data_IF_877385007366
#
_entry.id   IF_877385007366
#
_cell.length_a   1.000
_cell.length_b   1.000
_cell.length_c   1.000
_cell.angle_alpha   90.00
_cell.angle_beta   90.00
_cell.angle_gamma   90.00
#
_symmetry.space_group_name_H-M   'P 1'
#
loop_
_entity.id
_entity.type
_entity.pdbx_description
1 polymer ?
#
# COMPACT_ATOMS: atom_id res chain seq x y z
N UNK A 1 5.84 11.02 1.81
CA UNK A 1 7.22 11.60 0.98
C UNK A 1 6.41 12.61 -0.18
N UNK A 2 6.59 13.65 -0.76
CA UNK A 2 6.03 14.35 -1.19
C UNK A 2 5.89 13.91 -3.20
N UNK A 3 6.66 13.39 -3.93
CA UNK A 3 6.66 12.68 -5.05
C UNK A 3 5.71 11.34 -4.96
N UNK A 4 5.83 10.16 -3.98
CA UNK A 4 5.27 9.26 -3.55
C UNK A 4 3.59 9.37 -3.29
N UNK A 5 3.30 10.52 -2.77
CA UNK A 5 1.86 11.25 -2.69
C UNK A 5 1.26 11.59 -4.27
N UNK A 6 2.34 12.32 -4.85
CA UNK A 6 1.69 12.55 -6.04
C UNK A 6 1.34 11.70 -7.14
N UNK A 7 1.94 10.42 -7.04
CA UNK A 7 1.97 9.95 -7.70
C UNK A 7 0.80 8.73 -7.67
N UNK A 8 0.70 8.56 -6.14
CA UNK A 8 -1.05 7.79 -5.85
C UNK A 8 -2.01 8.12 -6.69
N UNK A 9 -2.16 10.09 -6.35
CA UNK A 9 -3.15 10.51 -7.19
C UNK A 9 -3.08 10.38 -8.58
N UNK A 10 -1.94 10.24 -9.45
CA UNK A 10 -1.37 9.94 -10.42
C UNK A 10 -2.27 8.50 -10.99
N UNK A 11 -2.32 7.40 -10.49
CA UNK A 11 -3.05 6.41 -10.71
C UNK A 11 -4.77 6.11 -9.81
N UNK A 12 -4.80 7.12 -8.91
CA UNK A 12 -6.35 7.40 -8.78
C UNK A 12 -7.01 8.02 -9.49
N UNK A 13 -6.34 9.27 -10.33
CA UNK A 13 -7.23 9.61 -11.54
C UNK A 13 -7.04 8.88 -13.20
N UNK A 14 -6.20 7.83 -12.97
CA UNK A 14 -5.70 7.56 -14.45
C UNK A 14 -7.03 6.83 -15.16
N UNK A 15 -7.78 7.19 -16.09
CA UNK A 15 -8.45 6.83 -17.35
C UNK A 15 -7.83 5.41 -18.09
N UNK A 16 -8.56 4.24 -18.79
CA UNK A 16 -8.54 3.57 -19.46
C UNK A 16 -7.53 4.19 -20.65
N UNK A 17 -6.62 3.71 -20.82
CA UNK A 17 -5.64 3.82 -22.18
C UNK A 17 -3.94 3.55 -21.82
N UNK A 18 -3.09 4.62 -22.80
CA UNK A 18 -1.86 4.57 -22.86
C UNK A 18 -1.48 5.77 -21.45
N UNK A 19 -0.61 5.58 -20.79
CA UNK A 19 0.31 6.38 -19.81
C UNK A 19 1.62 6.73 -20.67
N UNK A 20 1.22 8.10 -20.67
CA UNK A 20 2.20 8.58 -21.28
C UNK A 20 3.19 9.33 -20.41
N UNK A 21 3.43 11.12 -20.91
CA UNK A 21 4.07 11.51 -19.71
C UNK A 21 2.91 12.46 -18.61
N UNK A 22 2.58 12.46 -17.37
CA UNK A 22 1.84 13.00 -16.69
C UNK A 22 2.64 14.05 -15.56
N UNK A 23 1.79 14.95 -15.51
CA UNK A 23 2.16 16.04 -13.85
C UNK A 23 1.44 15.91 -13.07
N UNK A 24 2.01 16.36 -11.97
CA UNK A 24 1.14 15.92 -10.78
C UNK A 24 1.52 16.75 -9.64
N UNK A 25 1.03 17.55 -8.80
CA UNK A 25 1.80 18.30 -7.71
C UNK A 25 2.84 18.88 -7.84
N UNK A 26 3.06 18.86 -8.85
CA UNK A 26 4.63 19.58 -9.32
C UNK A 26 5.69 18.45 -9.58
N UNK A 27 5.31 17.22 -9.27
CA UNK A 27 6.15 16.39 -10.32
C UNK A 27 5.60 16.04 -11.33
N UNK A 28 6.90 15.48 -12.25
CA UNK A 28 6.39 14.61 -13.81
C UNK A 28 6.44 13.74 -13.83
N UNK A 29 5.85 12.56 -14.21
CA UNK A 29 5.64 10.84 -14.14
C UNK A 29 6.19 10.47 -15.62
N UNK A 30 7.25 10.18 -16.42
CA UNK A 30 6.95 9.42 -17.89
C UNK A 30 7.26 8.10 -17.42
N UNK A 31 5.82 7.74 -18.19
CA UNK A 31 5.83 6.13 -17.78
C UNK A 31 6.00 5.95 -19.40
N UNK A 32 6.80 6.81 -20.51
CA UNK A 32 7.03 5.94 -21.86
C UNK A 32 8.44 4.86 -22.02
N UNK A 33 8.91 4.75 -20.61
CA UNK A 33 9.85 3.75 -20.73
C UNK A 33 9.65 2.17 -19.87
N UNK A 34 8.10 2.44 -19.19
CA UNK A 34 7.75 1.46 -18.64
C UNK A 34 7.02 0.44 -19.47
N UNK A 35 7.10 -0.91 -19.74
CA UNK A 35 6.67 -1.92 -20.02
C UNK A 35 5.44 -2.75 -19.55
N UNK A 36 4.13 -2.88 -19.98
CA UNK A 36 3.27 -3.90 -19.14
C UNK A 36 1.79 -3.09 -18.82
N UNK A 37 0.89 -4.11 -18.95
CA UNK A 37 -0.75 -3.62 -17.95
C UNK A 37 -0.44 -3.53 -17.18
N UNK A 38 -1.10 -2.24 -16.48
CA UNK A 38 -1.73 -1.91 -15.12
C UNK A 38 -3.24 -1.68 -15.39
N UNK A 39 -3.55 -2.93 -14.42
CA UNK A 39 -5.67 -3.15 -14.34
C UNK A 39 -5.61 -2.08 -12.77
N UNK A 40 -5.84 -1.19 -13.07
CA UNK A 40 -6.57 -0.19 -11.78
C UNK A 40 -8.25 -0.23 -11.72
N UNK A 41 -8.38 -1.41 -9.99
CA UNK A 41 -10.16 -1.18 -10.27
C UNK A 41 -10.80 0.28 -10.33
N UNK A 42 -12.05 0.07 -10.42
CA UNK A 42 -12.93 1.44 -9.87
C UNK A 42 -12.62 2.03 -8.98
N UNK A 43 -12.82 1.12 -7.87
CA UNK A 43 -12.77 1.93 -5.77
C UNK A 43 -11.12 1.89 -5.84
N UNK A 44 -10.94 3.44 -5.88
CA UNK A 44 -9.42 3.30 -5.71
C UNK A 44 -9.57 4.77 -4.05
N UNK A 45 -8.57 4.78 -3.56
CA UNK A 45 -8.27 5.40 -2.40
C UNK A 45 -9.74 5.14 -1.24
N UNK A 46 -9.50 4.42 -0.58
CA UNK A 46 -10.33 4.17 0.05
C UNK A 46 -10.27 3.43 1.94
N UNK A 47 -10.69 4.73 2.73
CA UNK A 47 -10.59 4.15 3.93
C UNK A 47 -11.37 3.50 4.57
N UNK A 48 -10.71 2.33 4.74
CA UNK A 48 -11.52 1.33 5.97
C UNK A 48 -11.19 1.47 7.36
N UNK A 49 -12.19 0.73 7.74
CA UNK A 49 -11.52 1.02 9.74
C UNK A 49 -12.92 -0.46 10.22
N UNK A 50 -11.80 -0.92 11.17
CA UNK A 50 -12.61 -2.55 11.85
C UNK A 50 -12.03 -1.93 13.40
N UNK A 51 -13.11 -1.87 14.29
CA UNK A 51 -12.98 -1.79 15.69
C UNK A 51 -12.95 -3.69 16.16
N UNK A 52 -12.18 -3.74 16.73
CA UNK A 52 -12.42 -4.84 17.87
C UNK A 52 -11.60 -4.79 19.22
N UNK A 53 -11.06 -5.89 19.61
CA UNK A 53 -10.95 -5.86 21.45
C UNK A 53 -9.37 -6.98 21.30
N UNK A 54 -8.77 -6.40 21.76
CA UNK A 54 -6.90 -6.68 21.39
C UNK A 54 -6.64 -6.74 23.32
N UNK A 55 -6.38 -7.86 23.81
CA UNK A 55 -5.69 -8.23 25.05
C UNK A 55 -6.32 -7.05 25.92
N UNK A 56 -7.98 -7.21 25.70
CA UNK A 56 -8.79 -6.60 26.36
C UNK A 56 -9.15 -5.09 26.57
N UNK A 57 -8.23 -4.51 25.47
CA UNK A 57 -8.60 -3.21 25.07
C UNK A 57 -9.47 -2.73 23.83
N UNK A 58 -10.11 -1.99 23.85
CA UNK A 58 -10.88 -1.54 22.34
C UNK A 58 -9.86 -0.79 21.62
N UNK A 59 -9.78 -1.81 20.29
CA UNK A 59 -8.63 -1.13 19.34
C UNK A 59 -9.72 -1.09 17.74
N UNK A 60 -8.89 0.42 17.33
CA UNK A 60 -9.59 0.52 16.19
C UNK A 60 -8.60 0.55 14.82
N UNK A 61 -8.52 -0.47 13.75
CA UNK A 61 -7.66 -0.36 12.91
C UNK A 61 -8.56 0.45 11.57
N UNK A 62 -7.35 0.93 11.13
CA UNK A 62 -7.75 1.83 10.33
C UNK A 62 -6.70 1.56 9.35
N UNK A 63 -7.05 1.33 7.74
CA UNK A 63 -6.50 1.43 6.79
C UNK A 63 -6.86 2.73 5.43
N UNK A 64 -6.17 3.08 4.82
CA UNK A 64 -6.57 3.36 3.80
C UNK A 64 -5.79 2.55 2.28
N UNK A 65 -6.54 1.84 1.72
CA UNK A 65 -6.20 1.60 0.74
C UNK A 65 -5.88 2.18 -0.72
N UNK A 66 -5.08 1.90 -1.81
CA UNK A 66 -5.09 2.78 -2.65
C UNK A 66 -5.91 2.19 -3.95
N UNK A 67 -6.50 0.86 -3.78
CA UNK A 67 -7.56 0.43 -4.68
C UNK A 67 -7.94 -1.19 -3.98
N UNK A 68 -9.15 -0.90 -4.66
CA UNK A 68 -9.68 -2.28 -3.62
C UNK A 68 -10.97 -2.72 -4.52
N UNK A 69 -11.07 -4.05 -5.42
CA UNK A 69 -12.50 -4.76 -5.73
C UNK A 69 -12.86 -6.36 -5.19
N UNK A 70 -13.75 -6.99 -5.47
CA UNK A 70 -14.26 -8.17 -4.52
C UNK A 70 -13.39 -8.94 -4.22
N UNK A 71 -11.90 -9.05 -4.70
CA UNK A 71 -11.28 -9.97 -4.16
C UNK A 71 -9.78 -9.82 -3.30
N UNK A 72 -9.43 -8.56 -4.30
CA UNK A 72 -8.27 -7.97 -4.30
C UNK A 72 -7.99 -6.82 -3.62
N UNK A 73 -7.05 -6.04 -2.82
CA UNK A 73 -6.31 -4.80 -2.26
C UNK A 73 -5.28 -4.74 -2.77
N UNK A 74 -5.40 -3.29 -3.37
CA UNK A 74 -3.42 -2.98 -4.02
C UNK A 74 -3.19 -1.69 -2.89
N UNK A 75 -1.73 -1.75 -3.12
CA UNK A 75 -1.13 -0.70 -2.99
C UNK A 75 -0.35 -0.53 -4.02
N UNK A 76 -0.06 0.88 -3.59
CA UNK A 76 0.73 1.13 -4.63
C UNK A 76 2.52 1.89 -4.17
N UNK A 77 3.47 0.90 -5.18
CA UNK A 77 4.83 1.62 -4.24
C UNK A 77 5.57 2.43 -5.28
N UNK A 78 6.03 3.49 -5.21
CA UNK A 78 6.92 4.15 -6.21
C UNK A 78 8.60 3.73 -5.17
N UNK A 79 9.44 2.90 -5.90
CA UNK A 79 10.59 2.83 -5.33
C UNK A 79 11.64 3.03 -6.33
N UNK A 80 13.12 3.26 -5.85
CA UNK A 80 14.16 3.25 -6.55
C UNK A 80 14.78 1.32 -7.04
N UNK A 81 14.61 0.95 -6.19
CA UNK A 81 14.92 -0.76 -7.06
C UNK A 81 13.62 -1.10 -6.09
N UNK A 82 13.42 -2.32 -7.06
CA UNK A 82 12.30 -3.54 -6.72
C UNK A 82 13.18 -4.29 -6.23
N UNK A 83 12.79 -4.84 -5.00
CA UNK A 83 13.14 -5.83 -4.06
C UNK A 83 12.17 -6.58 -3.95
N UNK A 84 11.72 -7.60 -3.87
CA UNK A 84 10.17 -8.13 -3.02
C UNK A 84 10.49 -8.51 -1.95
N UNK A 85 11.29 -8.93 -1.55
CA UNK A 85 12.28 -9.98 -0.41
C UNK A 85 11.51 -8.88 1.14
N UNK A 86 11.82 -7.94 0.77
CA UNK A 86 11.38 -6.21 1.84
C UNK A 86 9.77 -6.31 2.11
N UNK A 87 8.90 -6.58 0.97
CA UNK A 87 7.03 -6.97 1.50
C UNK A 87 7.14 -8.46 1.76
N UNK A 88 7.85 -9.25 1.91
CA UNK A 88 7.40 -10.62 2.16
C UNK A 88 7.02 -10.86 3.87
N UNK A 89 7.73 -9.83 4.35
CA UNK A 89 7.64 -10.22 6.09
C UNK A 89 6.44 -8.99 6.77
N UNK A 90 6.49 -7.86 5.69
CA UNK A 90 5.17 -7.00 6.29
C UNK A 90 4.30 -6.85 6.65
N UNK A 91 3.89 -6.74 8.27
CA UNK A 91 2.33 -6.66 8.39
C UNK A 91 0.84 -6.13 7.81
N UNK A 92 1.80 -5.03 7.26
CA UNK A 92 0.61 -4.61 6.15
C UNK A 92 -0.36 -4.77 5.51
N UNK A 93 0.04 -5.76 4.52
CA UNK A 93 -0.25 -6.48 3.85
C UNK A 93 -1.12 -7.84 4.23
N UNK A 94 -1.00 -8.34 5.57
CA UNK A 94 -1.34 -9.48 6.84
C UNK A 94 -2.69 -8.91 7.19
N UNK A 95 -2.47 -7.62 8.05
CA UNK A 95 -3.46 -7.19 8.48
C UNK A 95 -4.85 -6.43 7.60
N UNK A 96 -4.10 -6.00 6.34
CA UNK A 96 -5.30 -6.00 5.17
C UNK A 96 -6.03 -6.74 4.97
N UNK A 97 -5.61 -8.16 4.81
CA UNK A 97 -6.29 -9.01 3.95
C UNK A 97 -7.19 -10.09 5.41
N UNK A 98 -6.51 -9.93 6.85
CA UNK A 98 -6.74 -10.60 7.83
C UNK A 98 -8.50 -9.27 8.41
N UNK A 99 -8.19 -8.25 7.81
CA UNK A 99 -9.43 -7.28 9.16
C UNK A 99 -10.86 -6.70 8.21
N UNK A 100 -9.92 -7.14 6.97
CA UNK A 100 -10.91 -6.52 5.59
C UNK A 100 -11.78 -7.74 4.92
N UNK A 101 -11.09 -9.01 4.87
CA UNK A 101 -11.81 -10.29 4.48
C UNK A 101 -11.12 -10.37 3.07
N UNK A 102 -10.12 -10.22 3.06
CA UNK A 102 -10.12 -10.04 1.19
C UNK A 102 -8.91 -11.18 0.70
N UNK A 103 -9.39 -11.73 -0.39
CA UNK A 103 -8.14 -13.24 -0.10
C UNK A 103 -6.58 -13.04 -0.98
N UNK A 104 -6.82 -12.21 -1.54
CA UNK A 104 -4.98 -11.38 -1.92
C UNK A 104 -5.33 -10.24 -1.80
N UNK A 105 -3.49 -9.89 -2.11
CA UNK A 105 -3.29 -8.69 -1.86
C UNK A 105 -1.99 -8.26 -2.88
N UNK A 106 -2.03 -7.04 -3.86
CA UNK A 106 -1.29 -6.86 -4.18
C UNK A 106 -0.19 -5.77 -4.35
N UNK A 107 0.74 -5.66 -4.27
CA UNK A 107 1.91 -4.44 -4.16
C UNK A 107 2.22 -4.32 -5.63
N UNK A 108 1.57 -2.83 -6.04
CA UNK A 108 1.80 -2.90 -7.55
C UNK A 108 3.42 -2.11 -7.14
N UNK A 109 4.73 -2.33 -7.72
CA UNK A 109 5.33 -2.11 -7.44
C UNK A 109 5.94 -1.22 -8.73
N UNK A 110 6.40 0.16 -8.89
CA UNK A 110 6.72 1.13 -9.37
C UNK A 110 8.46 1.43 -9.57
N UNK A 111 8.87 1.14 -10.14
CA UNK A 111 10.86 1.21 -9.74
C UNK A 111 11.15 2.74 -11.21
N UNK A 112 11.26 3.77 -10.10
CA UNK A 112 11.81 5.12 -10.04
C UNK A 112 13.10 5.49 -10.70
N UNK A 113 13.40 6.03 -11.79
CA UNK A 113 14.57 6.60 -12.56
C UNK A 113 14.67 7.87 -12.01
N UNK A 114 15.61 8.87 -10.90
CA UNK A 114 15.03 10.49 -11.31
C UNK A 114 16.40 10.60 -12.20
N UNK A 115 16.04 11.64 -13.20
CA UNK A 115 17.19 11.66 -14.44
C UNK A 115 18.31 13.15 -13.67
N UNK A 116 19.62 13.00 -13.44
CA UNK A 116 20.68 14.27 -12.73
C UNK A 116 19.65 15.22 -13.52
N UNK A 117 19.78 16.75 -12.72
CA UNK A 117 19.71 18.06 -13.36
C UNK A 117 18.20 18.25 -13.54
N UNK A 118 16.92 17.53 -13.52
CA UNK A 118 15.65 17.27 -13.33
C UNK A 118 15.05 16.49 -12.26
N UNK A 119 15.19 18.07 -10.69
CA UNK A 119 14.78 17.20 -9.71
C UNK A 119 13.19 16.70 -9.11
N UNK A 120 12.36 16.81 -10.20
CA UNK A 120 10.94 16.89 -9.73
C UNK A 120 10.39 16.46 -11.47
N UNK A 121 11.56 15.07 -11.69
CA UNK A 121 11.13 14.19 -13.05
C UNK A 121 11.50 12.94 -12.65
N UNK A 122 10.76 12.01 -12.42
CA UNK A 122 10.66 10.37 -12.17
C UNK A 122 9.74 9.76 -13.93
N UNK A 123 11.27 9.08 -14.28
CA UNK A 123 10.98 7.98 -15.19
C UNK A 123 10.75 6.78 -14.41
N UNK A 124 9.34 6.54 -14.93
CA UNK A 124 8.93 4.88 -14.10
C UNK A 124 9.28 3.94 -15.62
N UNK A 125 9.96 3.16 -14.78
CA UNK A 125 11.35 2.39 -15.63
C UNK A 125 10.76 0.87 -15.75
N UNK A 126 10.04 0.25 -14.65
CA UNK A 126 9.49 -0.98 -14.33
C UNK A 126 8.24 -0.78 -13.59
N UNK A 127 7.14 -1.87 -14.22
CA UNK A 127 6.27 -2.30 -13.05
C UNK A 127 6.20 -4.08 -12.91
N UNK A 128 6.56 -4.27 -11.52
CA UNK A 128 5.99 -5.33 -10.99
C UNK A 128 5.14 -5.66 -9.80
N UNK A 129 4.07 -6.37 -10.66
CA UNK A 129 2.89 -7.04 -9.51
C UNK A 129 3.41 -7.75 -8.74
N UNK A 130 3.58 -7.81 -6.79
CA UNK A 130 3.43 -8.55 -6.44
C UNK A 130 2.65 -9.05 -5.09
N UNK A 131 2.15 -10.04 -5.43
CA UNK A 131 1.26 -10.44 -4.71
C UNK A 131 1.44 -11.70 -3.85
N UNK A 132 0.52 -11.70 -2.38
CA UNK A 132 -0.02 -12.42 -1.37
C UNK A 132 -1.56 -12.72 -1.15
N UNK A 133 -1.00 -13.89 -0.74
CA UNK A 133 -2.72 -14.32 -0.27
C UNK A 133 -2.82 -14.77 1.22
N UNK A 134 -3.89 -14.70 1.64
CA UNK A 134 -4.33 -15.38 2.66
C UNK A 134 -4.42 -16.47 3.26
N UNK A 135 -3.75 -17.31 4.07
CA UNK A 135 -3.86 -18.44 4.73
C UNK A 135 -4.96 -18.32 6.02
N UNK A 136 -5.22 -19.47 6.68
CA UNK A 136 -6.41 -19.98 7.67
C UNK A 136 -5.79 -19.52 9.34
N UNK A 137 -4.28 -19.32 9.26
CA UNK A 137 -4.00 -18.70 10.24
C UNK A 137 -3.33 -17.58 10.77
N UNK A 138 -3.48 -16.89 9.28
CA UNK A 138 -3.13 -15.35 9.37
C UNK A 138 -3.66 -14.41 10.38
N UNK A 139 -4.76 -14.55 10.52
CA UNK A 139 -5.49 -14.08 12.08
C UNK A 139 -4.85 -13.94 13.37
N UNK A 140 -4.08 -15.18 13.72
CA UNK A 140 -2.98 -15.60 14.71
C UNK A 140 -1.88 -14.60 14.83
N UNK A 141 -1.34 -14.36 13.63
CA UNK A 141 0.02 -13.66 13.24
C UNK A 141 -0.26 -12.18 13.48
N UNK A 142 -1.72 -11.90 13.28
CA UNK A 142 -2.07 -10.51 13.32
C UNK A 142 -2.61 -9.66 14.34
N UNK A 143 -3.12 -11.29 15.37
CA UNK A 143 -3.55 -10.78 16.54
C UNK A 143 -2.42 -10.91 17.15
N UNK A 144 -1.23 -11.75 17.36
CA UNK A 144 -0.16 -11.39 18.16
C UNK A 144 0.51 -10.43 17.86
N UNK A 145 0.82 -9.80 16.76
CA UNK A 145 1.58 -8.61 16.46
C UNK A 145 0.66 -7.19 17.47
N UNK A 146 -0.84 -7.28 17.10
CA UNK A 146 -1.33 -6.33 17.75
C UNK A 146 -1.18 -6.06 19.45
N UNK A 147 -1.63 -7.90 19.96
CA UNK A 147 -1.33 -7.90 21.02
C UNK A 147 -0.14 -7.81 22.02
N UNK A 148 1.20 -7.48 21.20
CA UNK A 148 2.47 -6.89 21.72
C UNK A 148 2.47 -5.46 21.60
N UNK A 149 1.85 -5.06 20.96
CA UNK A 149 1.68 -3.69 20.59
C UNK A 149 0.56 -3.05 21.54
N UNK A 150 -0.37 -3.52 22.08
CA UNK A 150 -1.14 -2.84 23.24
C UNK A 150 -0.67 -3.43 24.64
N UNK A 151 -0.25 -4.62 24.54
CA UNK A 151 1.17 -4.54 25.73
C UNK A 151 2.07 -3.55 25.78
N UNK A 152 2.97 -3.31 24.77
CA UNK A 152 3.42 -2.31 24.43
C UNK A 152 3.31 -1.09 25.15
N UNK A 153 2.18 -0.56 24.45
CA UNK A 153 1.67 0.67 24.59
C UNK A 153 0.87 0.65 26.77
N UNK A 154 0.71 -0.26 26.54
CA UNK A 154 0.19 -0.36 28.20
C UNK A 154 1.16 -0.15 29.39
N UNK A 155 2.43 -0.69 28.73
CA UNK A 155 3.43 -0.81 29.70
C UNK A 155 4.54 0.56 29.58
N UNK A 156 4.74 1.39 28.27
CA UNK A 156 5.55 2.16 28.28
C UNK A 156 4.87 3.70 27.97
N UNK A 157 3.59 3.81 27.64
CA UNK A 157 2.78 4.59 27.41
C UNK A 157 1.21 4.79 27.45
N UNK A 158 1.38 4.55 29.16
CA UNK A 158 -0.25 3.86 29.43
C UNK A 158 -0.97 5.49 29.08
N UNK A 159 -0.69 6.71 29.15
CA UNK A 159 -1.76 7.95 29.09
C UNK A 159 -2.20 8.02 27.59
N UNK A 160 -1.71 7.14 26.43
CA UNK A 160 -2.32 7.15 25.13
C UNK A 160 -3.60 6.13 25.43
N UNK A 161 -3.69 5.07 26.57
CA UNK A 161 -5.42 4.42 26.26
C UNK A 161 -5.85 5.41 27.51
N UNK A 162 -6.96 5.50 26.62
CA UNK A 162 -8.43 6.24 27.63
C UNK A 162 -9.65 5.68 27.96
#
# INVERSE_FOLDING_TARGET
MMAGSAFHKVLEHATEGELGVIQMDGFTFDFTKMEGELALPDRREKKITLESVIAGEPVTFVGVVDAIDSMTIYDHKLTANIDPENYTDSLQWRCYLDWFGRKRFTYNLFQKYQPAGQPDTYIIKQFMPLTFYSWPELHNDVTEAATEFVQFVKEFVPELIK
#
